data_IF_526051239742
#
_entry.id   IF_526051239742
#
_cell.length_a   1.000
_cell.length_b   1.000
_cell.length_c   1.000
_cell.angle_alpha   90.00
_cell.angle_beta   90.00
_cell.angle_gamma   90.00
#
_symmetry.space_group_name_H-M   'P 1'
#
loop_
_entity.id
_entity.type
_entity.pdbx_description
1 polymer ?
#
# COMPACT_ATOMS: atom_id res chain seq x y z
N UNK A 1 -14.06 51.77 -24.89
CA UNK A 1 -14.11 50.74 -24.83
C UNK A 1 -13.46 49.75 -24.65
N UNK A 2 -12.03 49.78 -24.85
CA UNK A 2 -11.07 48.64 -24.62
C UNK A 2 -10.64 48.28 -23.29
N UNK A 3 -10.14 49.05 -22.91
CA UNK A 3 -9.68 48.85 -21.46
C UNK A 3 -10.25 48.25 -20.17
N UNK A 4 -11.88 48.21 -20.26
CA UNK A 4 -12.78 47.77 -19.40
C UNK A 4 -12.98 46.44 -19.83
N UNK A 5 -12.96 46.25 -21.28
CA UNK A 5 -13.31 44.79 -21.65
C UNK A 5 -11.60 43.97 -21.11
N UNK A 6 -10.62 44.55 -21.64
CA UNK A 6 -9.58 44.04 -20.67
C UNK A 6 -9.27 43.81 -19.26
N UNK A 7 -10.03 44.31 -18.71
CA UNK A 7 -9.94 44.60 -17.01
C UNK A 7 -10.92 43.01 -16.46
N UNK A 8 -11.90 43.15 -17.50
CA UNK A 8 -13.27 41.95 -17.03
C UNK A 8 -12.23 40.53 -17.49
N UNK A 9 -11.69 40.51 -18.39
CA UNK A 9 -11.13 39.37 -18.59
C UNK A 9 -9.78 38.84 -17.86
N UNK A 10 -9.05 39.56 -17.25
CA UNK A 10 -7.80 40.10 -16.84
C UNK A 10 -8.70 39.26 -14.94
N UNK A 11 -9.90 40.11 -14.61
CA UNK A 11 -10.32 39.70 -13.08
C UNK A 11 -10.68 37.98 -13.59
N UNK A 12 -11.79 37.58 -14.57
CA UNK A 12 -11.75 36.23 -14.88
C UNK A 12 -10.54 35.30 -14.59
N UNK A 13 -9.85 35.34 -15.23
CA UNK A 13 -8.40 34.83 -15.58
C UNK A 13 -7.88 34.52 -14.06
N UNK A 14 -7.41 35.47 -13.27
CA UNK A 14 -7.13 35.57 -11.84
C UNK A 14 -8.67 34.51 -10.92
N UNK A 15 -9.73 34.79 -11.44
CA UNK A 15 -10.12 34.11 -10.40
C UNK A 15 -10.13 32.53 -10.65
N UNK A 16 -10.25 32.05 -12.20
CA UNK A 16 -10.18 30.56 -12.66
C UNK A 16 -8.61 29.97 -12.31
N UNK A 17 -7.33 31.13 -12.15
CA UNK A 17 -6.06 30.54 -11.52
C UNK A 17 -6.79 30.41 -10.16
N UNK A 18 -7.07 30.99 -9.67
CA UNK A 18 -7.54 30.63 -7.79
C UNK A 18 -8.03 29.63 -7.75
N UNK A 19 -9.20 29.45 -8.43
CA UNK A 19 -10.31 28.04 -8.36
C UNK A 19 -9.30 27.32 -8.56
N UNK A 20 -8.39 26.73 -9.66
CA UNK A 20 -8.03 25.80 -10.15
C UNK A 20 -6.53 25.69 -9.14
N UNK A 21 -5.52 26.48 -8.59
CA UNK A 21 -4.89 26.16 -7.92
C UNK A 21 -5.23 25.42 -6.27
N UNK A 22 -6.45 26.02 -6.04
CA UNK A 22 -6.89 25.64 -4.78
C UNK A 22 -8.28 24.74 -4.47
N UNK A 23 -8.54 24.03 -5.89
CA UNK A 23 -9.55 23.39 -5.74
C UNK A 23 -8.50 22.10 -6.40
N UNK A 24 -8.08 22.00 -7.19
CA UNK A 24 -6.65 21.11 -7.20
C UNK A 24 -6.55 19.48 -5.96
N UNK A 25 -5.56 20.48 -4.47
CA UNK A 25 -5.07 19.84 -3.26
C UNK A 25 -6.43 19.45 -2.76
N UNK A 26 -7.82 20.21 -2.55
CA UNK A 26 -8.64 19.63 -2.35
C UNK A 26 -9.22 18.43 -2.64
N UNK A 27 -9.52 18.22 -4.14
CA UNK A 27 -10.03 16.89 -4.86
C UNK A 27 -9.53 15.73 -4.48
N UNK A 28 -7.78 16.08 -4.20
CA UNK A 28 -7.12 14.90 -3.70
C UNK A 28 -7.41 14.28 -2.59
N UNK A 29 -7.58 15.01 -1.35
CA UNK A 29 -8.27 14.87 -0.16
C UNK A 29 -9.46 13.54 -0.50
N UNK A 30 -10.30 14.16 -1.48
CA UNK A 30 -11.35 13.19 -1.73
C UNK A 30 -11.42 12.21 -2.28
N UNK A 31 -10.22 11.62 -2.47
CA UNK A 31 -9.41 10.34 -3.22
C UNK A 31 -9.48 9.70 -2.20
N UNK A 32 -10.23 8.98 -1.26
CA UNK A 32 -10.84 8.63 -0.24
C UNK A 32 -9.80 6.82 -0.41
N UNK A 33 -9.57 6.38 1.10
CA UNK A 33 -8.84 5.33 1.19
C UNK A 33 -9.82 4.14 0.38
N UNK A 34 -8.51 3.25 -0.71
CA UNK A 34 -9.60 2.26 -1.17
C UNK A 34 -10.48 1.65 -0.54
N UNK A 35 -11.54 1.02 -1.52
CA UNK A 35 -12.21 -0.05 -0.24
C UNK A 35 -11.11 -1.66 -0.15
N UNK A 36 -10.47 -2.08 -0.75
CA UNK A 36 -9.75 -3.19 -0.37
C UNK A 36 -8.05 -2.58 -0.97
N UNK A 37 -7.07 -2.68 0.02
CA UNK A 37 -5.79 -2.75 -0.19
C UNK A 37 -5.37 -3.45 1.06
N UNK A 38 -4.15 -4.16 1.07
CA UNK A 38 -3.34 -4.81 1.11
C UNK A 38 -1.76 -4.43 1.72
N UNK A 39 -1.09 -4.29 2.91
CA UNK A 39 0.34 -3.79 3.35
C UNK A 39 0.81 -5.41 3.27
N UNK A 40 1.91 -5.27 2.62
CA UNK A 40 3.14 -6.58 3.34
C UNK A 40 4.17 -5.82 2.95
N UNK A 41 4.84 -6.28 4.13
CA UNK A 41 6.42 -5.97 4.31
C UNK A 41 7.23 -7.60 4.50
N UNK A 42 8.29 -7.52 4.50
CA UNK A 42 8.43 -8.89 4.76
C UNK A 42 9.97 -8.35 4.58
N UNK A 43 10.46 -8.98 6.50
CA UNK A 43 12.06 -8.18 6.87
C UNK A 43 12.78 -9.72 7.00
N UNK A 44 14.22 -9.93 6.84
CA UNK A 44 14.93 -11.08 7.35
C UNK A 44 15.96 -10.19 8.42
N UNK A 45 15.91 -11.18 9.55
CA UNK A 45 16.50 -10.55 10.85
C UNK A 45 17.81 -11.43 10.68
N UNK A 46 19.01 -10.63 10.53
CA UNK A 46 20.08 -11.47 10.58
C UNK A 46 20.99 -11.43 12.12
N UNK A 47 20.68 -11.00 12.87
CA UNK A 47 21.20 -11.16 14.16
C UNK A 47 21.28 -12.09 14.86
N UNK A 48 20.14 -13.08 14.79
CA UNK A 48 20.48 -14.41 15.45
C UNK A 48 21.70 -15.44 14.24
N UNK A 49 21.92 -16.45 14.68
CA UNK A 49 22.97 -17.41 13.92
C UNK A 49 22.27 -18.24 12.73
N UNK A 50 21.25 -18.32 13.02
CA UNK A 50 20.43 -18.50 11.66
C UNK A 50 19.07 -16.92 11.20
N UNK A 51 19.18 -16.70 9.88
CA UNK A 51 18.69 -15.78 10.10
C UNK A 51 16.55 -16.16 9.78
N UNK A 52 16.37 -15.09 10.14
CA UNK A 52 14.54 -15.46 10.23
C UNK A 52 13.75 -14.25 9.45
N UNK A 53 13.02 -15.01 8.67
CA UNK A 53 12.47 -14.07 7.87
C UNK A 53 10.98 -14.01 8.52
N UNK A 54 10.38 -12.47 8.73
CA UNK A 54 8.97 -12.03 9.23
C UNK A 54 8.39 -11.44 7.83
N UNK A 55 7.58 -11.74 7.94
CA UNK A 55 6.33 -11.22 6.92
C UNK A 55 5.26 -10.69 7.81
N UNK A 56 4.56 -9.82 7.49
CA UNK A 56 3.85 -8.15 8.45
C UNK A 56 2.94 -8.01 6.94
N UNK A 57 1.73 -8.51 6.92
CA UNK A 57 0.48 -8.82 6.65
C UNK A 57 -0.84 -7.89 7.20
N UNK A 58 -1.32 -6.44 6.63
CA UNK A 58 -1.80 -5.62 7.18
C UNK A 58 -3.18 -5.56 6.10
N UNK A 59 -4.53 -5.20 6.44
CA UNK A 59 -5.44 -5.00 5.73
C UNK A 59 -5.74 -3.14 6.09
N UNK A 60 -5.50 -2.62 5.07
CA UNK A 60 -5.00 -1.04 4.93
C UNK A 60 -6.41 -0.40 3.92
N UNK A 61 -7.17 -1.35 3.31
CA UNK A 61 -8.58 -0.37 2.54
C UNK A 61 -9.89 -0.55 4.05
N UNK A 62 -10.19 -0.21 3.43
CA UNK A 62 -11.99 -0.11 4.26
C UNK A 62 -13.28 -0.76 4.37
N UNK A 63 -12.45 -1.78 3.78
CA UNK A 63 -13.55 -2.97 3.94
C UNK A 63 -12.61 -4.60 4.33
N UNK A 64 -13.29 -5.32 5.09
CA UNK A 64 -12.78 -6.68 5.04
C UNK A 64 -12.25 -7.56 3.88
N UNK A 65 -10.69 -8.06 3.87
CA UNK A 65 -10.33 -8.66 2.58
C UNK A 65 -10.41 -10.52 3.30
N UNK A 66 -11.16 -11.19 2.11
CA UNK A 66 -11.41 -12.89 2.63
C UNK A 66 -10.75 -13.20 1.14
N UNK A 67 -10.60 -14.63 1.97
CA UNK A 67 -9.93 -15.74 0.92
C UNK A 67 -7.89 -15.27 1.11
N UNK A 68 -7.35 -14.24 1.96
CA UNK A 68 -6.19 -14.23 1.94
C UNK A 68 -5.16 -15.00 1.98
N UNK A 69 -4.38 -15.14 0.66
CA UNK A 69 -3.25 -16.69 0.70
C UNK A 69 -2.10 -16.07 0.50
N UNK A 70 -0.94 -16.69 1.02
CA UNK A 70 0.56 -16.59 1.76
C UNK A 70 1.15 -17.58 0.29
N UNK A 71 2.14 -16.95 -0.34
CA UNK A 71 3.16 -17.57 -1.20
C UNK A 71 4.41 -17.06 -0.72
N UNK A 72 5.26 -18.66 0.37
CA UNK A 72 6.83 -17.60 0.34
C UNK A 72 7.95 -17.68 -0.73
N UNK A 73 7.13 -17.92 -2.10
CA UNK A 73 8.20 -17.59 -3.20
C UNK A 73 8.63 -19.52 -3.86
N UNK A 74 8.24 -20.88 -2.93
CA UNK A 74 8.24 -21.69 -3.68
C UNK A 74 7.12 -22.35 -4.16
N UNK A 75 6.04 -21.92 -4.59
CA UNK A 75 4.90 -22.02 -5.27
C UNK A 75 3.91 -23.46 -3.63
N UNK A 76 4.05 -22.89 -2.20
CA UNK A 76 3.19 -23.45 -1.27
C UNK A 76 2.58 -22.32 -1.08
N UNK A 77 1.24 -22.54 -1.05
CA UNK A 77 0.33 -20.87 -0.79
C UNK A 77 -0.39 -21.88 0.90
N UNK A 78 -0.17 -20.97 1.42
CA UNK A 78 -1.02 -21.10 3.09
C UNK A 78 -2.39 -19.79 2.94
N UNK A 79 -3.43 -20.94 3.30
CA UNK A 79 -4.34 -19.98 3.08
C UNK A 79 -4.59 -19.02 5.05
N UNK A 80 -4.53 -18.05 4.95
CA UNK A 80 -4.80 -17.32 6.16
C UNK A 80 -6.52 -16.73 6.37
N UNK A 81 -7.22 -16.86 5.53
CA UNK A 81 -8.70 -16.99 6.00
C UNK A 81 -8.80 -15.11 5.92
N UNK A 82 -9.56 -14.65 6.84
CA UNK A 82 -10.67 -13.13 6.50
C UNK A 82 -9.18 -12.53 7.12
N UNK A 83 -8.72 -10.99 6.74
CA UNK A 83 -8.59 -10.34 7.59
C UNK A 83 -8.95 -9.04 7.39
N UNK A 84 -9.82 -8.79 8.75
CA UNK A 84 -10.35 -7.67 9.04
C UNK A 84 -9.84 -6.00 8.87
N UNK A 85 -10.83 -4.76 8.23
CA UNK A 85 -9.78 -3.97 8.40
C UNK A 85 -8.83 -3.04 9.57
N UNK A 86 -8.05 -2.92 9.46
CA UNK A 86 -7.04 -2.53 10.37
C UNK A 86 -6.38 -3.39 10.90
N UNK A 87 -6.81 -5.02 10.57
CA UNK A 87 -6.03 -5.99 11.31
C UNK A 87 -4.57 -6.14 10.44
N UNK A 88 -3.54 -7.12 11.75
CA UNK A 88 -2.67 -6.90 11.19
C UNK A 88 -2.48 -8.61 11.47
N UNK A 89 -0.96 -9.26 10.69
CA UNK A 89 -0.45 -10.28 11.07
C UNK A 89 0.81 -10.38 10.84
N UNK A 90 1.51 -11.50 11.69
CA UNK A 90 3.13 -11.26 11.62
C UNK A 90 3.10 -12.96 11.50
N UNK A 91 3.85 -13.42 9.95
CA UNK A 91 4.10 -14.69 10.08
C UNK A 91 5.63 -14.86 9.54
N UNK A 92 5.97 -16.58 10.25
CA UNK A 92 7.59 -16.61 10.10
C UNK A 92 7.48 -17.21 8.33
N UNK A 93 8.00 -17.36 7.49
CA UNK A 93 8.40 -18.29 6.66
C UNK A 93 9.33 -19.98 6.90
N UNK A 94 8.51 -20.90 6.32
CA UNK A 94 8.75 -22.36 6.82
C UNK A 94 10.33 -22.51 6.83
N UNK A 95 11.04 -23.51 7.69
CA UNK A 95 12.39 -23.95 7.28
C UNK A 95 12.89 -24.02 6.43
N UNK A 96 14.27 -23.63 6.29
CA UNK A 96 14.51 -23.78 4.65
C UNK A 96 14.16 -23.06 3.51
N UNK A 97 13.07 -21.73 3.79
CA UNK A 97 12.53 -21.11 2.72
C UNK A 97 14.28 -20.18 1.94
N UNK A 98 13.60 -20.03 0.96
CA UNK A 98 15.19 -19.26 0.48
C UNK A 98 14.99 -17.74 0.57
N UNK A 99 13.67 -17.22 1.29
CA UNK A 99 13.33 -16.03 1.60
C UNK A 99 13.74 -14.99 -0.12
N UNK A 100 13.61 -14.99 -0.77
CA UNK A 100 13.75 -14.22 -2.02
C UNK A 100 12.71 -13.14 -2.55
N UNK A 101 11.11 -13.61 -2.02
CA UNK A 101 10.08 -12.74 -2.33
C UNK A 101 8.95 -13.71 -1.68
N UNK A 102 8.00 -12.55 -1.24
CA UNK A 102 6.97 -12.79 -0.66
C UNK A 102 5.53 -12.55 -1.56
N UNK A 103 4.27 -13.46 -2.13
CA UNK A 103 3.16 -12.70 -2.85
C UNK A 103 2.53 -13.22 -1.77
N UNK A 104 1.84 -12.40 -1.07
CA UNK A 104 0.16 -12.30 -0.77
C UNK A 104 -0.83 -11.79 -1.84
N UNK A 105 -2.11 -12.76 -1.78
CA UNK A 105 -3.05 -12.29 -2.75
C UNK A 105 -4.40 -12.79 -2.20
N UNK A 106 -5.49 -12.14 -2.36
CA UNK A 106 -6.87 -11.89 -1.50
C UNK A 106 -7.79 -11.81 -2.81
N UNK A 107 -9.22 -11.77 -2.45
CA UNK A 107 -9.74 -11.70 -3.41
C UNK A 107 -9.88 -10.26 -3.84
N UNK A 108 -10.71 -10.15 -4.54
CA UNK A 108 -11.14 -8.69 -5.24
C UNK A 108 -9.46 -8.58 -6.32
N UNK A 109 -8.96 -9.48 -6.80
CA UNK A 109 -8.00 -9.90 -7.77
C UNK A 109 -6.61 -8.96 -7.15
N UNK A 110 -6.34 -8.72 -5.80
CA UNK A 110 -5.65 -7.93 -5.32
C UNK A 110 -4.29 -9.21 -5.00
N UNK A 111 -3.13 -8.78 -5.60
CA UNK A 111 -1.74 -9.36 -5.38
C UNK A 111 -0.92 -9.11 -5.47
N UNK A 112 -0.10 -8.79 -4.30
CA UNK A 112 0.96 -8.25 -3.54
C UNK A 112 2.49 -8.67 -3.51
N UNK A 113 3.36 -8.38 -4.80
CA UNK A 113 4.85 -9.29 -4.09
C UNK A 113 5.60 -8.22 -3.36
N UNK A 114 6.06 -8.60 -2.50
CA UNK A 114 6.84 -8.39 -1.77
C UNK A 114 8.72 -8.79 -1.83
N UNK A 115 9.91 -8.35 -2.26
CA UNK A 115 11.16 -8.99 -1.49
C UNK A 115 11.50 -8.73 -0.63
N UNK A 116 12.14 -9.60 0.27
CA UNK A 116 12.67 -9.37 2.04
C UNK A 116 13.37 -8.52 1.48
N UNK A 117 13.85 -7.38 2.57
CA UNK A 117 14.83 -6.81 2.71
C UNK A 117 15.51 -7.34 4.26
N UNK A 118 16.97 -7.06 4.46
CA UNK A 118 17.50 -7.08 6.01
C UNK A 118 16.90 -6.13 6.55
N UNK A 119 16.64 -6.29 7.92
CA UNK A 119 16.81 -5.39 8.81
C UNK A 119 18.09 -5.05 9.30
N UNK A 120 18.46 -3.97 8.88
CA UNK A 120 19.49 -3.58 8.67
C UNK A 120 18.92 -2.19 10.35
N UNK A 121 19.24 -2.70 11.14
CA UNK A 121 19.03 -1.93 12.31
C UNK A 121 20.35 -0.69 12.63
N UNK A 122 20.40 0.22 12.16
CA UNK A 122 21.47 1.06 12.19
C UNK A 122 21.20 1.67 13.59
N UNK A 123 21.91 1.18 14.10
CA UNK A 123 22.22 1.58 15.50
C UNK A 123 22.63 2.96 15.83
#
# INVERSE_FOLDING_TARGET
>A
MKAYNIMIVFGITVIVIIGGVMGFPIAKMFVGIPDYDIRVDAVIDEQEITPIGQVLIQNTGSKPLTEVKIDFGEGEKMELGTLDVRDRMILTPPYNNKMESVTVSADHHISVNKEYRNENLQH
#
